data_IF_682096952396
#
_entry.id   IF_682096952396
#
_cell.length_a   1.000
_cell.length_b   1.000
_cell.length_c   1.000
_cell.angle_alpha   90.00
_cell.angle_beta   90.00
_cell.angle_gamma   90.00
#
_symmetry.space_group_name_H-M   'P 1'
#
loop_
_entity.id
_entity.type
_entity.pdbx_description
1 polymer ?
#
# COMPACT_ATOMS: atom_id res chain seq x y z
N UNK A 1 17.78 -42.73 -12.99
CA UNK A 1 16.33 -42.76 -12.72
C UNK A 1 15.14 -42.40 -11.41
N UNK A 2 15.92 -43.25 -10.37
CA UNK A 2 14.66 -43.12 -9.27
C UNK A 2 14.94 -42.06 -8.68
N UNK A 3 16.33 -40.90 -8.56
CA UNK A 3 16.37 -39.70 -7.93
C UNK A 3 15.38 -38.64 -8.77
N UNK A 4 15.51 -38.55 -10.37
CA UNK A 4 14.48 -37.46 -10.64
C UNK A 4 13.02 -37.30 -10.71
N UNK A 5 12.88 -38.23 -10.37
CA UNK A 5 11.18 -38.39 -9.95
C UNK A 5 10.92 -37.80 -8.61
N UNK A 6 11.56 -38.11 -7.68
CA UNK A 6 11.16 -37.65 -5.84
C UNK A 6 11.70 -35.71 -6.46
N UNK A 7 12.75 -35.83 -6.83
CA UNK A 7 13.28 -34.16 -6.86
C UNK A 7 12.28 -33.35 -7.60
N UNK A 8 11.64 -33.58 -9.08
CA UNK A 8 10.33 -33.08 -9.61
C UNK A 8 9.20 -33.50 -8.62
N UNK A 9 8.93 -34.27 -7.86
CA UNK A 9 7.44 -34.58 -7.26
C UNK A 9 7.55 -32.93 -6.08
N UNK A 10 9.22 -32.97 -5.65
CA UNK A 10 9.03 -32.27 -4.29
C UNK A 10 9.41 -30.53 -4.67
N UNK A 11 10.00 -30.46 -6.06
CA UNK A 11 9.75 -29.07 -6.66
C UNK A 11 8.29 -28.53 -7.21
N UNK A 12 7.51 -29.36 -7.32
CA UNK A 12 6.34 -29.32 -7.93
C UNK A 12 5.27 -28.77 -6.50
N UNK A 13 5.70 -29.79 -5.38
CA UNK A 13 5.03 -29.31 -4.14
C UNK A 13 5.45 -27.85 -3.45
N UNK A 14 6.89 -27.72 -3.95
CA UNK A 14 7.14 -26.01 -3.48
C UNK A 14 6.66 -25.30 -4.26
N UNK A 15 6.37 -25.23 -5.25
CA UNK A 15 5.58 -24.30 -6.46
C UNK A 15 4.12 -24.09 -5.79
N UNK A 16 3.42 -25.29 -5.93
CA UNK A 16 2.15 -25.02 -5.03
C UNK A 16 2.26 -24.79 -3.58
N UNK A 17 2.91 -24.94 -3.22
CA UNK A 17 3.09 -23.95 -1.22
C UNK A 17 2.97 -22.48 -1.90
N UNK A 18 3.98 -22.24 -2.45
CA UNK A 18 4.59 -20.57 -2.93
C UNK A 18 3.25 -20.01 -3.83
N UNK A 19 2.45 -20.66 -4.72
CA UNK A 19 1.19 -19.92 -5.43
C UNK A 19 0.37 -19.58 -4.32
N UNK A 20 0.14 -21.01 -3.58
CA UNK A 20 -1.41 -21.13 -2.19
C UNK A 20 -0.66 -19.72 -1.21
N UNK A 21 0.35 -19.54 -0.55
CA UNK A 21 0.93 -18.44 0.00
C UNK A 21 1.05 -17.14 -0.79
N UNK A 22 0.85 -16.90 -2.09
CA UNK A 22 0.78 -15.79 -2.75
C UNK A 22 -0.80 -15.46 -2.58
N UNK A 23 -1.74 -16.29 -2.71
CA UNK A 23 -2.86 -15.98 -2.83
C UNK A 23 -3.46 -15.65 -1.70
N UNK A 24 -3.41 -16.32 -0.22
CA UNK A 24 -3.57 -15.87 0.92
C UNK A 24 -2.83 -14.92 1.09
N UNK A 25 -2.01 -14.45 0.69
CA UNK A 25 -1.29 -13.13 0.73
C UNK A 25 -2.22 -11.80 -0.06
N UNK A 26 -2.58 -12.09 -1.10
CA UNK A 26 -3.63 -11.57 -1.97
C UNK A 26 -4.69 -11.14 -1.09
N UNK A 27 -5.55 -12.17 -0.77
CA UNK A 27 -6.78 -12.33 -0.26
C UNK A 27 -6.45 -11.42 1.57
N UNK A 28 -5.29 -11.39 2.07
CA UNK A 28 -5.34 -10.91 3.26
C UNK A 28 -5.23 -9.40 2.91
N UNK A 29 -4.74 -8.72 1.39
CA UNK A 29 -4.51 -7.59 1.20
C UNK A 29 -6.31 -6.90 0.44
N UNK A 30 -6.93 -7.98 -0.32
CA UNK A 30 -7.91 -7.43 -0.78
C UNK A 30 -8.98 -7.25 1.03
N UNK A 31 -9.04 -8.19 1.98
CA UNK A 31 -9.40 -7.90 2.88
C UNK A 31 -9.45 -6.48 3.59
N UNK A 32 -7.83 -6.55 3.69
CA UNK A 32 -7.27 -5.25 4.30
C UNK A 32 -7.63 -3.77 3.61
N UNK A 33 -7.86 -3.56 2.13
CA UNK A 33 -7.73 -2.82 1.72
C UNK A 33 -9.52 -2.18 1.63
N UNK A 34 -10.43 -3.18 1.21
CA UNK A 34 -11.33 -2.97 1.31
C UNK A 34 -11.97 -2.75 2.86
N UNK A 35 -11.81 -3.50 3.91
CA UNK A 35 -12.16 -2.84 5.41
C UNK A 35 -11.12 -1.56 5.75
N UNK A 36 -9.93 -1.16 5.87
CA UNK A 36 -9.33 -0.41 6.12
C UNK A 36 -9.93 1.33 5.33
N UNK A 37 -10.03 0.36 3.89
CA UNK A 37 -11.10 1.84 2.86
C UNK A 37 -12.18 2.23 3.73
N UNK A 38 -13.27 1.48 3.95
CA UNK A 38 -14.04 1.61 4.31
C UNK A 38 -14.28 2.29 5.49
N UNK A 39 -13.59 1.71 6.73
CA UNK A 39 -12.80 2.14 7.76
C UNK A 39 -12.71 3.60 8.09
N UNK A 40 -11.80 4.30 6.60
CA UNK A 40 -11.65 5.81 6.80
C UNK A 40 -12.55 6.11 6.30
N UNK A 41 -13.45 5.95 5.46
CA UNK A 41 -14.77 6.94 4.47
C UNK A 41 -15.39 6.97 5.81
N UNK A 42 -15.98 6.13 6.60
CA UNK A 42 -16.53 6.06 7.69
C UNK A 42 -15.92 7.39 9.13
N UNK A 43 -15.01 7.53 8.96
CA UNK A 43 -14.16 8.85 9.50
C UNK A 43 -13.83 9.72 9.07
N UNK A 44 -14.59 9.85 7.63
CA UNK A 44 -14.88 11.32 6.66
C UNK A 44 -13.10 11.70 6.18
N UNK A 45 -12.39 10.60 6.17
CA UNK A 45 -10.90 10.87 5.26
C UNK A 45 -10.76 9.45 4.00
N UNK A 46 -11.99 10.80 3.00
CA UNK A 46 -12.07 10.05 1.71
C UNK A 46 -10.53 9.80 0.91
N UNK A 47 -10.02 10.75 1.69
CA UNK A 47 -8.45 10.40 0.46
C UNK A 47 -7.56 9.40 1.25
N UNK A 48 -7.66 8.88 2.06
CA UNK A 48 -6.79 7.38 2.53
C UNK A 48 -7.94 6.42 2.40
N UNK A 49 -9.24 6.73 2.87
CA UNK A 49 -10.49 5.53 2.43
C UNK A 49 -10.27 5.30 1.08
N UNK A 50 -10.31 6.40 -0.34
CA UNK A 50 -10.43 5.38 -1.72
C UNK A 50 -9.14 4.92 -2.19
N UNK A 51 -8.02 5.63 -1.61
CA UNK A 51 -6.50 4.94 -1.80
C UNK A 51 -6.80 3.44 -1.21
N UNK A 52 -7.31 3.33 -0.37
CA UNK A 52 -7.09 2.13 0.45
C UNK A 52 -8.45 1.17 -0.58
N UNK A 53 -9.20 1.63 -0.80
CA UNK A 53 -10.64 0.77 -1.81
C UNK A 53 -9.70 0.28 -3.12
N UNK A 54 -9.00 1.20 -3.55
CA UNK A 54 -8.38 1.35 -4.94
C UNK A 54 -7.13 0.32 -4.68
N UNK A 55 -6.46 0.02 -4.00
CA UNK A 55 -5.29 -0.90 -3.68
C UNK A 55 -6.32 -2.23 -3.45
N UNK A 56 -7.77 -2.16 -2.36
CA UNK A 56 -8.36 -3.59 -2.86
C UNK A 56 -8.83 -4.31 -3.74
N UNK A 57 -9.76 -3.20 -4.71
CA UNK A 57 -9.79 -3.58 -6.14
C UNK A 57 -9.24 -4.18 -6.82
N UNK A 58 -7.93 -3.70 -6.59
CA UNK A 58 -6.68 -4.16 -7.38
C UNK A 58 -6.54 -5.41 -7.16
N UNK A 59 -5.95 -5.77 -6.01
CA UNK A 59 -5.90 -6.99 -5.32
C UNK A 59 -7.28 -8.21 -5.38
N UNK A 60 -8.21 -7.81 -5.91
CA UNK A 60 -9.29 -8.39 -5.60
C UNK A 60 -9.65 -8.37 -7.45
N UNK A 61 -9.37 -7.89 -8.62
CA UNK A 61 -8.67 -8.20 -9.71
C UNK A 61 -7.65 -9.44 -9.88
N UNK A 62 -6.74 -8.96 -9.33
CA UNK A 62 -5.38 -9.34 -9.38
C UNK A 62 -5.81 -10.87 -8.61
N UNK A 63 -6.59 -11.33 -7.83
CA UNK A 63 -7.13 -12.44 -6.75
C UNK A 63 -8.11 -13.17 -8.31
N UNK A 64 -8.69 -12.62 -8.91
CA UNK A 64 -9.80 -13.29 -9.98
C UNK A 64 -8.92 -13.54 -10.85
N UNK A 65 -8.33 -12.90 -11.41
CA UNK A 65 -7.27 -13.49 -12.74
C UNK A 65 -6.23 -14.59 -12.47
N UNK A 66 -5.26 -14.61 -10.89
CA UNK A 66 -4.95 -16.68 -10.44
C UNK A 66 -6.26 -17.18 -10.05
N UNK A 67 -7.28 -16.78 -10.28
CA UNK A 67 -8.47 -17.89 -9.89
C UNK A 67 -9.08 -18.52 -11.10
N UNK A 68 -8.93 -17.16 -12.64
CA UNK A 68 -9.70 -17.17 -13.74
C UNK A 68 -8.64 -17.46 -14.73
N UNK A 69 -7.55 -16.86 -15.06
CA UNK A 69 -6.78 -16.90 -16.21
C UNK A 69 -7.48 -15.27 -16.50
N UNK A 70 -8.36 -14.60 -16.31
CA UNK A 70 -8.67 -13.40 -17.11
C UNK A 70 -7.95 -12.48 -17.12
N UNK A 71 -7.30 -12.37 -18.53
CA UNK A 71 -6.45 -11.08 -18.61
C UNK A 71 -6.94 -9.71 -18.34
N UNK A 72 -8.13 -9.37 -18.90
CA UNK A 72 -9.06 -8.04 -18.79
C UNK A 72 -8.49 -7.49 -16.91
N UNK A 73 -8.75 -8.47 -15.71
CA UNK A 73 -8.39 -8.09 -14.66
C UNK A 73 -6.92 -8.07 -14.37
N UNK A 74 -6.33 -8.83 -15.07
CA UNK A 74 -4.93 -8.63 -14.64
C UNK A 74 -4.74 -7.27 -15.16
N UNK A 75 -4.87 -6.65 -16.44
CA UNK A 75 -4.99 -5.54 -16.97
C UNK A 75 -5.57 -4.16 -15.90
N UNK A 76 -6.34 -4.48 -14.96
CA UNK A 76 -7.25 -3.39 -14.30
C UNK A 76 -5.89 -3.63 -13.19
N UNK A 77 -5.52 -4.69 -12.41
CA UNK A 77 -5.05 -4.50 -11.18
C UNK A 77 -3.57 -3.89 -11.12
N UNK A 78 -3.12 -4.00 -12.85
CA UNK A 78 -1.42 -3.72 -12.91
C UNK A 78 -1.64 -1.93 -13.21
N UNK A 79 -2.89 -1.66 -13.26
CA UNK A 79 -3.16 -0.01 -13.79
C UNK A 79 -3.14 0.39 -12.12
N UNK A 80 -4.20 -0.32 -11.78
CA UNK A 80 -4.61 0.34 -10.35
C UNK A 80 -3.09 -0.15 -9.64
N UNK A 81 -2.56 -0.98 -9.52
CA UNK A 81 -0.69 -0.92 -8.64
C UNK A 81 -0.01 0.46 -9.45
N UNK A 82 0.34 0.23 -10.33
CA UNK A 82 0.82 1.49 -10.93
C UNK A 82 -0.38 2.94 -10.95
N UNK A 83 -1.13 3.30 -10.26
CA UNK A 83 -1.79 4.27 -9.87
C UNK A 83 -1.18 4.65 -8.03
N UNK A 84 -1.49 3.50 -7.21
CA UNK A 84 -1.04 3.39 -6.08
C UNK A 84 0.14 3.80 -5.77
N UNK A 85 1.40 2.96 -6.59
CA UNK A 85 2.80 3.18 -6.61
C UNK A 85 3.27 4.67 -6.89
N UNK A 86 2.64 4.86 -8.22
CA UNK A 86 2.81 6.30 -8.22
C UNK A 86 2.55 7.61 -7.58
N UNK A 87 1.09 7.65 -7.89
CA UNK A 87 0.74 8.85 -7.44
C UNK A 87 -0.27 8.66 -6.07
N UNK A 88 -0.80 7.95 -6.07
CA UNK A 88 -1.76 7.16 -4.61
C UNK A 88 -1.27 7.33 -3.60
N UNK A 89 -0.55 6.29 -2.81
CA UNK A 89 0.09 6.60 -1.94
C UNK A 89 1.05 7.78 -1.32
N UNK A 90 1.55 7.75 -2.44
CA UNK A 90 2.95 9.10 -1.96
C UNK A 90 2.25 10.46 -2.07
N UNK A 91 1.23 10.98 -2.80
CA UNK A 91 0.50 11.90 -2.83
C UNK A 91 -0.52 11.99 -2.49
N UNK A 92 -1.73 11.41 -2.55
CA UNK A 92 -2.86 10.92 -2.00
C UNK A 92 -3.19 10.59 -0.66
N UNK A 93 -2.26 9.39 -0.17
CA UNK A 93 -1.77 9.15 1.14
C UNK A 93 -1.72 9.82 2.54
N UNK A 94 -0.49 11.00 1.38
CA UNK A 94 0.24 11.95 2.56
C UNK A 94 -0.36 12.52 2.73
N UNK A 95 -1.60 13.51 1.57
CA UNK A 95 -2.38 14.78 1.53
C UNK A 95 -3.65 13.86 2.97
N UNK A 96 -4.05 12.35 2.93
CA UNK A 96 -4.78 12.07 3.46
C UNK A 96 -4.27 12.23 5.31
N UNK A 97 -3.27 11.98 5.58
CA UNK A 97 -2.22 11.77 6.69
C UNK A 97 -1.82 13.56 6.99
N UNK A 98 -2.50 14.38 6.10
CA UNK A 98 -1.98 15.40 6.81
C UNK A 98 -3.28 16.14 7.62
N UNK A 99 -4.29 15.06 7.46
CA UNK A 99 -5.18 15.63 8.41
C UNK A 99 -5.09 15.44 9.82
N UNK A 100 -4.11 14.49 10.09
CA UNK A 100 -4.08 14.03 12.07
C UNK A 100 -2.44 14.65 11.83
N UNK A 101 -1.69 15.33 10.75
CA UNK A 101 -0.03 15.85 10.73
C UNK A 101 -0.95 17.62 10.96
N UNK A 102 -1.19 17.80 10.07
CA UNK A 102 -1.03 19.33 9.42
C UNK A 102 -2.83 20.18 9.88
N UNK A 103 -3.62 19.17 10.44
CA UNK A 103 -4.88 19.94 10.31
C UNK A 103 -5.99 20.12 8.91
N UNK A 104 -5.11 19.70 7.84
CA UNK A 104 -5.62 19.57 6.53
C UNK A 104 -6.92 19.19 6.35
N UNK A 105 -7.89 19.76 6.06
CA UNK A 105 -9.15 19.52 5.77
C UNK A 105 -9.50 19.06 4.45
N UNK A 106 -9.54 17.81 4.28
CA UNK A 106 -9.99 16.52 3.18
C UNK A 106 -11.33 17.33 2.62
N UNK A 107 -11.44 18.05 1.03
CA UNK A 107 -13.04 18.36 0.92
C UNK A 107 -13.51 17.62 -0.46
N UNK A 108 -14.39 16.95 -0.24
CA UNK A 108 -14.79 15.90 -0.94
C UNK A 108 -14.83 16.00 -2.57
N UNK A 109 -15.18 17.36 -3.13
CA UNK A 109 -15.73 18.25 -4.61
C UNK A 109 -13.41 18.43 -4.92
N UNK A 110 -12.81 18.79 -3.77
CA UNK A 110 -11.12 18.42 -4.30
C UNK A 110 -10.83 17.45 -4.15
N UNK A 111 -10.83 16.82 -3.19
CA UNK A 111 -10.49 15.15 -2.90
C UNK A 111 -10.91 14.39 -4.63
N UNK A 112 -12.22 14.66 -5.11
CA UNK A 112 -12.39 13.83 -6.40
C UNK A 112 -11.32 14.59 -7.70
N UNK A 113 -11.22 16.05 -7.80
CA UNK A 113 -10.45 16.71 -8.48
C UNK A 113 -9.25 15.71 -8.66
N UNK A 114 -8.66 15.75 -7.48
CA UNK A 114 -7.56 15.00 -7.13
C UNK A 114 -7.21 13.52 -7.42
N UNK A 115 -8.42 12.47 -7.29
CA UNK A 115 -8.27 11.55 -7.89
C UNK A 115 -8.57 11.52 -8.83
N UNK A 116 -9.31 12.16 -10.21
CA UNK A 116 -8.79 12.36 -11.55
C UNK A 116 -7.91 13.06 -11.76
N UNK A 117 -7.42 13.89 -11.45
CA UNK A 117 -6.26 14.46 -11.50
C UNK A 117 -4.84 13.11 -11.53
N UNK A 118 -4.90 12.18 -10.90
CA UNK A 118 -3.79 11.59 -10.40
C UNK A 118 -4.45 9.93 -11.27
N UNK A 119 -5.49 10.04 -12.04
CA UNK A 119 -5.84 8.86 -12.69
C UNK A 119 -4.95 8.86 -14.22
N UNK A 120 -5.31 10.42 -14.60
CA UNK A 120 -5.10 11.00 -15.50
C UNK A 120 -3.70 10.93 -15.70
N UNK A 121 -2.95 11.54 -14.34
CA UNK A 121 -1.65 11.00 -14.07
C UNK A 121 -0.97 9.93 -14.90
N UNK A 122 -1.73 8.75 -14.12
CA UNK A 122 -1.20 7.75 -14.38
C UNK A 122 -1.69 6.61 -15.79
N UNK A 123 -2.54 6.83 -16.23
CA UNK A 123 -3.06 6.75 -17.56
C UNK A 123 -1.90 7.28 -18.62
N UNK A 124 -1.49 8.54 -18.37
CA UNK A 124 0.04 9.28 -19.37
C UNK A 124 1.05 8.34 -19.23
N UNK A 125 1.79 8.53 -17.90
CA UNK A 125 2.96 7.57 -17.30
C UNK A 125 2.44 6.02 -17.75
N UNK A 126 1.76 5.12 -18.12
CA UNK A 126 1.46 3.92 -17.68
C UNK A 126 1.37 3.50 -19.18
N UNK A 127 0.81 4.02 -20.17
CA UNK A 127 0.29 3.89 -21.49
C UNK A 127 1.10 4.43 -22.59
N UNK A 128 2.08 5.25 -21.97
CA UNK A 128 3.10 6.05 -22.71
C UNK A 128 3.92 4.81 -23.12
N UNK A 129 4.78 4.97 -23.97
CA UNK A 129 5.75 4.06 -24.71
C UNK A 129 7.01 4.84 -23.96
N UNK A 130 6.58 6.11 -24.13
CA UNK A 130 8.09 6.86 -23.68
C UNK A 130 8.58 6.44 -22.29
N UNK A 131 7.81 6.69 -21.34
CA UNK A 131 7.75 6.23 -19.88
C UNK A 131 8.51 5.15 -19.21
N UNK A 132 8.46 3.79 -20.08
CA UNK A 132 8.31 2.34 -19.61
C UNK A 132 9.80 2.63 -18.93
N UNK A 133 10.93 3.24 -19.83
CA UNK A 133 12.39 2.73 -19.13
C UNK A 133 12.51 3.72 -17.71
N UNK A 134 11.77 4.49 -17.53
CA UNK A 134 11.96 5.30 -16.60
C UNK A 134 10.72 4.94 -15.52
N UNK A 135 10.00 4.51 -15.41
CA UNK A 135 9.09 4.18 -14.30
C UNK A 135 9.34 3.47 -13.22
N UNK A 136 10.50 2.70 -13.11
CA UNK A 136 10.93 2.09 -12.25
C UNK A 136 11.81 3.46 -11.08
N UNK A 137 12.60 3.86 -11.84
CA UNK A 137 13.33 5.17 -10.87
C UNK A 137 12.48 6.25 -10.53
N UNK A 138 11.05 6.43 -11.32
CA UNK A 138 9.88 6.85 -10.70
C UNK A 138 9.50 6.47 -9.38
N UNK A 139 8.66 5.52 -9.77
CA UNK A 139 8.24 4.37 -8.22
C UNK A 139 8.82 4.52 -7.68
N UNK A 140 10.20 4.27 -7.16
CA UNK A 140 11.17 4.53 -6.15
C UNK A 140 12.09 5.73 -5.63
N UNK A 141 11.40 6.96 -6.48
CA UNK A 141 11.10 8.13 -6.25
C UNK A 141 10.48 8.53 -5.23
N UNK A 142 9.08 8.01 -5.75
CA UNK A 142 7.48 8.64 -5.41
C UNK A 142 7.92 7.79 -3.58
N UNK A 143 7.98 6.43 -3.76
CA UNK A 143 8.09 6.01 -2.26
C UNK A 143 9.30 6.25 -1.78
N UNK A 144 10.61 6.86 -2.05
CA UNK A 144 11.09 7.42 -1.15
C UNK A 144 10.73 8.96 -0.83
N UNK A 145 10.34 9.82 -1.29
CA UNK A 145 9.44 10.64 -0.86
C UNK A 145 8.32 10.44 0.24
N UNK A 146 7.58 9.30 -0.22
CA UNK A 146 6.78 9.04 1.01
C UNK A 146 6.98 8.77 1.93
N UNK A 147 8.39 8.09 2.27
CA UNK A 147 9.31 7.35 2.88
C UNK A 147 9.66 8.58 4.08
N UNK A 148 10.04 9.84 3.22
CA UNK A 148 10.38 11.09 4.42
C UNK A 148 8.89 11.71 4.97
N UNK A 149 7.97 11.80 4.42
CA UNK A 149 7.25 11.90 5.04
C UNK A 149 6.43 10.99 6.31
N UNK A 150 6.74 9.58 5.94
CA UNK A 150 6.14 8.69 7.31
C UNK A 150 7.55 9.11 7.99
N UNK A 151 8.59 9.01 7.85
CA UNK A 151 9.64 9.47 9.29
C UNK A 151 8.94 10.55 10.22
N UNK A 152 8.34 12.08 9.59
CA UNK A 152 8.09 13.26 10.33
C UNK A 152 6.84 12.47 10.84
N UNK A 153 5.79 11.63 10.00
CA UNK A 153 4.73 10.80 10.96
C UNK A 153 4.84 9.95 12.00
N UNK A 154 6.20 9.46 11.70
CA UNK A 154 6.61 8.65 13.14
C UNK A 154 6.91 9.28 14.27
N UNK A 155 7.99 10.48 13.96
CA UNK A 155 8.40 11.48 14.64
C UNK A 155 6.93 12.19 15.76
N UNK A 156 5.61 12.55 14.68
CA UNK A 156 4.62 12.86 15.44
C UNK A 156 4.00 11.64 16.47
N UNK A 157 3.90 10.72 16.15
CA UNK A 157 3.14 9.68 16.91
C UNK A 157 4.49 9.64 18.26
N UNK A 158 5.89 9.50 17.80
CA UNK A 158 6.45 9.43 19.07
C UNK A 158 6.52 10.95 20.06
N UNK A 159 6.18 11.89 19.19
CA UNK A 159 5.94 13.20 20.38
C UNK A 159 4.39 13.39 21.22
N UNK A 160 3.31 12.31 20.81
CA UNK A 160 2.23 12.19 21.27
C UNK A 160 2.41 10.96 22.04
N UNK A 161 3.28 10.28 22.66
CA UNK A 161 3.59 9.19 23.36
C UNK A 161 3.20 7.45 22.78
N UNK A 162 2.29 7.93 21.30
CA UNK A 162 2.76 6.51 20.65
C UNK A 162 3.34 5.74 20.32
N UNK A 163 4.26 5.48 21.21
CA UNK A 163 5.87 4.65 20.89
C UNK A 163 5.37 3.21 19.98
N UNK A 164 4.31 2.62 20.30
CA UNK A 164 4.12 1.08 19.43
C UNK A 164 3.84 1.69 18.32
N UNK A 165 2.93 2.27 17.81
CA UNK A 165 2.78 2.48 16.84
C UNK A 165 3.34 3.31 16.17
N UNK A 166 4.57 4.20 16.60
CA UNK A 166 5.56 5.05 16.04
C UNK A 166 6.36 3.53 15.57
N UNK A 167 7.31 2.49 16.39
CA UNK A 167 8.15 1.47 16.13
C UNK A 167 7.38 0.75 14.83
N UNK A 168 5.96 0.33 14.83
CA UNK A 168 5.18 -0.39 13.89
C UNK A 168 5.07 0.33 12.70
N UNK A 169 4.69 1.55 12.88
CA UNK A 169 4.80 2.66 11.20
C UNK A 169 6.03 2.53 10.80
N UNK A 170 7.22 2.63 11.37
CA UNK A 170 8.38 2.49 11.40
C UNK A 170 9.06 1.47 10.73
N UNK A 171 8.57 0.14 11.00
CA UNK A 171 8.98 -1.33 10.27
C UNK A 171 8.25 -1.59 9.19
N UNK A 172 7.03 -0.99 8.93
CA UNK A 172 6.00 -0.45 7.88
C UNK A 172 6.38 -0.12 7.07
N UNK A 173 7.31 1.37 7.37
CA UNK A 173 7.55 2.07 6.29
C UNK A 173 9.10 1.77 5.51
N UNK A 174 9.89 0.90 6.25
CA UNK A 174 11.14 0.54 6.01
C UNK A 174 11.16 -1.41 5.41
N UNK A 175 9.94 -1.51 5.45
CA UNK A 175 9.52 -2.93 4.95
C UNK A 175 8.77 -2.62 3.06
N UNK A 176 7.97 -1.31 3.59
CA UNK A 176 7.66 -0.64 2.23
C UNK A 176 9.01 -0.81 1.25
N UNK A 177 9.73 0.04 1.58
CA UNK A 177 10.62 0.99 0.64
C UNK A 177 11.31 -0.34 0.32
N UNK A 178 11.85 -1.16 1.22
CA UNK A 178 12.60 -2.61 0.59
C UNK A 178 11.76 -3.37 -0.28
N UNK A 179 10.16 -3.24 -0.40
CA UNK A 179 9.67 -3.95 -1.65
C UNK A 179 9.90 -2.87 -2.79
N UNK A 180 9.73 -1.56 -2.56
CA UNK A 180 9.80 -0.66 -3.43
C UNK A 180 11.14 -1.16 -4.17
N UNK A 181 12.16 -1.20 -4.02
CA UNK A 181 13.24 -1.40 -4.20
C UNK A 181 13.34 -2.21 -4.82
N UNK A 182 13.28 -3.84 -4.48
CA UNK A 182 13.24 -5.61 -5.15
C UNK A 182 12.38 -4.92 -6.40
N UNK A 183 11.49 -4.49 -6.48
CA UNK A 183 10.12 -4.91 -7.28
C UNK A 183 10.38 -4.64 -8.48
N UNK A 184 11.81 -3.41 -8.71
CA UNK A 184 12.08 -3.35 -10.50
C UNK A 184 13.87 -3.56 -10.30
N UNK A 185 14.44 -3.26 -9.28
CA UNK A 185 15.88 -2.99 -9.48
C UNK A 185 16.60 -4.43 -8.43
N UNK A 186 16.22 -5.27 -7.88
CA UNK A 186 16.84 -6.28 -6.69
C UNK A 186 16.06 -7.58 -7.05
N UNK A 187 15.84 -8.31 -8.18
CA UNK A 187 14.99 -9.85 -8.23
C UNK A 187 15.20 -10.78 -7.10
N UNK A 188 14.38 -10.96 -6.29
CA UNK A 188 15.01 -12.38 -5.78
C UNK A 188 15.12 -13.56 -6.56
N UNK A 189 16.86 -14.13 -5.95
CA UNK A 189 17.14 -15.56 -6.91
C UNK A 189 16.04 -16.19 -6.96
N UNK A 190 16.00 -17.06 -7.51
CA UNK A 190 14.99 -18.41 -7.91
C UNK A 190 13.52 -17.57 -8.14
N UNK A 191 13.28 -16.85 -7.72
CA UNK A 191 11.80 -16.62 -7.70
C UNK A 191 11.17 -15.69 -9.06
N UNK A 192 11.58 -16.62 -10.13
CA UNK A 192 11.36 -16.18 -11.74
C UNK A 192 9.95 -16.08 -12.05
N UNK A 193 8.94 -16.56 -10.96
CA UNK A 193 7.40 -16.58 -11.32
C UNK A 193 7.29 -14.78 -10.61
N UNK A 194 7.82 -14.19 -9.76
CA UNK A 194 7.72 -13.21 -8.81
C UNK A 194 6.66 -13.70 -7.79
N UNK A 195 6.07 -14.87 -7.53
CA UNK A 195 5.39 -15.68 -6.20
C UNK A 195 5.91 -15.18 -5.12
N UNK A 196 7.07 -15.19 -4.80
CA UNK A 196 7.67 -15.05 -3.69
C UNK A 196 7.71 -13.77 -3.27
N UNK A 197 8.51 -12.85 -3.94
CA UNK A 197 7.90 -11.64 -3.77
C UNK A 197 6.74 -10.56 -3.96
N UNK A 198 5.66 -11.20 -4.45
CA UNK A 198 4.19 -10.75 -4.28
C UNK A 198 3.64 -11.31 -3.18
N UNK A 199 4.11 -12.52 -2.65
CA UNK A 199 3.52 -12.83 -1.26
C UNK A 199 3.83 -11.75 -0.32
N UNK A 200 5.66 -11.51 -0.27
CA UNK A 200 6.16 -10.71 0.68
C UNK A 200 5.25 -8.99 0.64
N UNK A 201 5.45 -8.57 -0.70
CA UNK A 201 4.51 -7.14 -0.87
C UNK A 201 3.41 -7.25 -0.33
N UNK A 202 2.46 -8.30 -0.82
CA UNK A 202 0.74 -8.49 0.02
C UNK A 202 1.11 -8.27 1.30
N UNK A 203 1.31 -9.01 1.90
CA UNK A 203 1.91 -9.22 3.52
C UNK A 203 2.46 -7.73 3.88
N UNK A 204 2.99 -7.23 3.22
CA UNK A 204 4.15 -5.26 3.76
C UNK A 204 2.40 -4.48 3.36
N UNK A 205 2.13 -4.75 2.55
CA UNK A 205 1.26 -3.65 2.52
C UNK A 205 -0.06 -3.63 3.22
N UNK A 206 -0.41 -5.36 3.34
CA UNK A 206 -1.39 -5.40 4.51
C UNK A 206 -1.49 -5.24 5.81
N UNK A 207 -0.19 -5.04 6.16
CA UNK A 207 0.37 -4.66 6.98
C UNK A 207 0.27 -3.11 7.57
N UNK A 208 0.86 -2.27 6.34
CA UNK A 208 1.20 -0.99 6.50
C UNK A 208 -0.56 -0.05 6.31
N UNK A 209 -1.05 -1.00 5.75
CA UNK A 209 -2.74 -0.42 5.97
C UNK A 209 -3.35 -0.47 7.06
N UNK A 210 -3.25 -1.62 7.84
CA UNK A 210 -3.73 -1.95 9.37
C UNK A 210 -3.16 -0.89 9.91
N UNK A 211 -1.67 -0.83 9.82
CA UNK A 211 -1.18 -0.14 10.98
C UNK A 211 -1.24 1.51 10.96
N UNK A 212 -1.53 2.20 9.39
CA UNK A 212 -1.47 3.07 9.28
C UNK A 212 -3.42 3.78 9.42
N UNK A 213 -3.92 3.05 9.60
CA UNK A 213 -5.54 2.97 10.16
C UNK A 213 -5.22 3.19 11.70
N UNK A 214 -4.28 2.40 12.51
CA UNK A 214 -4.99 2.35 13.72
C UNK A 214 -3.65 3.37 14.22
N UNK A 215 -2.25 3.94 13.57
CA UNK A 215 -1.49 4.55 14.01
C UNK A 215 -2.32 6.38 13.98
N UNK A 216 -3.16 6.59 12.51
CA UNK A 216 -3.72 7.69 12.24
C UNK A 216 -4.85 8.06 13.55
N UNK A 217 -5.41 6.94 13.80
CA UNK A 217 -6.39 6.67 15.02
C UNK A 217 -5.74 6.94 16.38
N UNK A 218 -4.62 6.76 16.58
CA UNK A 218 -3.96 7.23 18.03
C UNK A 218 -3.32 8.69 18.00
N UNK A 219 -3.09 9.23 16.63
CA UNK A 219 -2.82 10.51 16.33
C UNK A 219 -4.09 11.46 16.66
N UNK A 220 -5.21 11.08 16.13
CA UNK A 220 -6.62 11.60 16.17
C UNK A 220 -7.00 11.79 17.53
N UNK A 221 -6.72 11.18 18.51
CA UNK A 221 -7.07 10.50 19.78
C UNK A 221 -6.08 11.84 20.88
N UNK A 222 -4.94 11.60 20.59
CA UNK A 222 -4.05 12.27 21.25
C UNK A 222 -4.34 13.78 21.13
N UNK A 223 -4.57 14.48 19.29
CA UNK A 223 -5.44 15.43 19.87
C UNK A 223 -6.55 16.27 20.17
N UNK A 224 -7.15 15.13 20.55
CA UNK A 224 -8.85 15.66 20.99
C UNK A 224 -8.32 15.97 22.51
N UNK A 225 -7.16 14.82 23.36
CA UNK A 225 -7.04 14.99 24.56
C UNK A 225 -6.41 16.26 25.10
N UNK A 226 -5.60 16.79 24.69
CA UNK A 226 -4.94 17.73 23.99
C UNK A 226 -5.81 19.32 24.19
N UNK A 227 -6.57 19.42 23.35
CA UNK A 227 -7.81 20.25 23.13
C UNK A 227 -8.53 20.67 24.51
N UNK A 228 -9.17 18.95 25.05
CA UNK A 228 -9.95 19.34 25.80
C UNK A 228 -9.01 19.70 27.22
N UNK A 229 -7.87 19.06 27.45
CA UNK A 229 -7.27 19.60 28.67
C UNK A 229 -6.98 21.46 28.57
N UNK A 230 -6.61 21.93 27.91
CA UNK A 230 -6.38 23.17 27.59
C UNK A 230 -8.09 23.73 27.85
N UNK A 231 -8.97 23.10 27.38
CA UNK A 231 -10.25 24.17 27.78
C UNK A 231 -11.14 23.65 29.13
N UNK A 232 -10.37 22.85 30.01
CA UNK A 232 -10.21 22.31 31.30
C UNK A 232 -9.79 23.61 32.20
N UNK A 233 -8.62 24.17 31.45
CA UNK A 233 -7.27 25.10 32.70
C UNK A 233 -7.94 26.12 32.55
N UNK A 234 -8.97 26.94 31.85
CA UNK A 234 -9.69 28.39 32.37
C UNK A 234 -11.05 28.22 32.33
#
# INVERSE_FOLDING_TARGET
>A
MQNYGATLFTEAVIVELIDLFALIACVLLVMSGLGYGVAFIRRKNYLLGVEFLIVGISATNFTTFIATGWQANYNVAIFLDAFSRGVGVPVIATLGLMAVTHNYKPSPAKDVILFLAAFAATAIYYLSTGFKELLPYFYVLMWSLYTLFLIYFVWRLVRAGESLHALASLLGGAAGLTIALRYDFFPIPGDDTKMIFMTCAFLVWSYSMAQLFYAYGALQRSKSVSTQGMLHSH
#
